data_IF_876932871210
#
_entry.id   IF_876932871210
#
_cell.length_a   1.000
_cell.length_b   1.000
_cell.length_c   1.000
_cell.angle_alpha   90.00
_cell.angle_beta   90.00
_cell.angle_gamma   90.00
#
_symmetry.space_group_name_H-M   'P 1'
#
loop_
_entity.id
_entity.type
_entity.pdbx_description
1 polymer ?
#
# COMPACT_ATOMS: atom_id res chain seq x y z
N UNK A 1 23.70 -8.63 -12.55
CA UNK A 1 23.32 -8.52 -13.64
C UNK A 1 22.25 -7.51 -14.27
N UNK A 2 23.11 -7.45 -15.82
CA UNK A 2 22.33 -5.98 -16.68
C UNK A 2 20.79 -5.96 -16.26
N UNK A 3 19.82 -5.15 -17.04
CA UNK A 3 18.62 -4.80 -16.16
C UNK A 3 17.70 -5.63 -17.47
N UNK A 4 18.11 -6.13 -18.79
CA UNK A 4 17.19 -6.78 -19.79
C UNK A 4 17.75 -8.03 -18.80
N UNK A 5 18.75 -9.03 -18.11
CA UNK A 5 18.83 -10.26 -18.13
C UNK A 5 17.64 -10.56 -16.70
N UNK A 6 17.40 -9.11 -16.31
CA UNK A 6 17.12 -9.63 -15.27
C UNK A 6 15.09 -9.83 -14.95
N UNK A 7 14.94 -8.71 -16.44
CA UNK A 7 13.68 -9.21 -17.27
C UNK A 7 13.38 -10.90 -17.90
N UNK A 8 14.62 -10.87 -18.50
CA UNK A 8 14.38 -12.41 -19.23
C UNK A 8 14.39 -13.29 -17.88
N UNK A 9 15.08 -13.28 -16.79
CA UNK A 9 14.93 -14.59 -15.81
C UNK A 9 13.58 -14.50 -15.32
N UNK A 10 12.73 -13.06 -15.10
CA UNK A 10 11.90 -13.00 -14.56
C UNK A 10 10.68 -13.73 -15.20
N UNK A 11 10.91 -13.46 -16.91
CA UNK A 11 9.70 -13.89 -17.98
C UNK A 11 9.99 -15.59 -17.56
N UNK A 12 11.05 -16.06 -17.32
CA UNK A 12 11.80 -17.27 -17.58
C UNK A 12 10.57 -17.69 -16.24
N UNK A 13 10.85 -17.29 -15.07
CA UNK A 13 10.56 -17.89 -13.63
C UNK A 13 8.67 -18.13 -14.03
N UNK A 14 8.69 -16.91 -14.64
CA UNK A 14 6.44 -16.77 -14.26
C UNK A 14 6.19 -17.87 -15.56
N UNK A 15 6.87 -17.92 -16.77
CA UNK A 15 6.49 -19.29 -17.80
C UNK A 15 6.68 -20.57 -16.88
N UNK A 16 7.94 -21.00 -16.03
CA UNK A 16 7.86 -22.42 -15.59
C UNK A 16 7.00 -22.37 -14.66
N UNK A 17 7.03 -21.54 -13.31
CA UNK A 17 6.15 -21.24 -12.27
C UNK A 17 4.65 -21.47 -12.65
N UNK A 18 4.06 -20.97 -13.67
CA UNK A 18 2.69 -20.61 -13.65
C UNK A 18 1.98 -21.60 -14.85
N UNK A 19 2.93 -22.09 -16.01
CA UNK A 19 2.12 -22.89 -16.83
C UNK A 19 1.81 -24.00 -16.53
N UNK A 20 0.49 -24.14 -16.79
CA UNK A 20 -0.50 -25.34 -16.05
C UNK A 20 -0.87 -25.50 -14.85
N UNK A 21 -0.25 -24.48 -13.97
CA UNK A 21 0.08 -24.66 -12.69
C UNK A 21 -0.44 -23.37 -11.76
N UNK A 22 -1.19 -24.11 -10.68
CA UNK A 22 -1.69 -23.79 -9.44
C UNK A 22 -1.50 -22.26 -9.54
N UNK A 23 -1.57 -21.25 -8.79
CA UNK A 23 -1.40 -19.64 -8.38
C UNK A 23 -0.82 -19.81 -7.15
N UNK A 24 -1.14 -20.47 -6.23
CA UNK A 24 -0.81 -20.08 -4.43
C UNK A 24 0.41 -20.84 -4.28
N UNK A 25 1.19 -21.50 -4.49
CA UNK A 25 2.47 -22.25 -4.17
C UNK A 25 3.78 -21.48 -5.03
N UNK A 26 3.05 -21.32 -6.10
CA UNK A 26 4.34 -21.14 -7.30
C UNK A 26 4.45 -19.61 -7.32
N UNK A 27 3.55 -18.71 -6.49
CA UNK A 27 3.67 -17.65 -6.39
C UNK A 27 4.04 -17.31 -5.38
N UNK A 28 4.20 -17.60 -4.29
CA UNK A 28 4.61 -17.89 -2.96
C UNK A 28 6.42 -18.54 -3.66
N UNK A 29 6.95 -19.06 -4.26
CA UNK A 29 7.80 -19.39 -4.49
C UNK A 29 8.77 -18.46 -5.74
N UNK A 30 7.63 -17.63 -6.80
CA UNK A 30 8.06 -16.64 -6.94
C UNK A 30 8.18 -15.34 -6.45
N UNK A 31 7.55 -14.89 -5.38
CA UNK A 31 8.19 -13.95 -4.28
C UNK A 31 9.34 -14.20 -3.55
N UNK A 32 9.58 -15.71 -3.34
CA UNK A 32 11.23 -15.73 -2.64
C UNK A 32 12.32 -15.42 -3.54
N UNK A 33 11.93 -16.11 -5.15
CA UNK A 33 12.82 -15.93 -6.05
C UNK A 33 13.26 -14.41 -5.94
N UNK A 34 12.16 -13.33 -6.15
CA UNK A 34 12.23 -12.10 -6.86
C UNK A 34 12.93 -11.67 -5.34
N UNK A 35 12.58 -12.32 -4.32
CA UNK A 35 13.14 -11.15 -3.08
C UNK A 35 15.09 -11.97 -2.68
N UNK A 36 15.20 -12.87 -3.03
CA UNK A 36 16.58 -12.89 -3.43
C UNK A 36 17.09 -12.72 -4.68
N UNK A 37 16.79 -12.68 -5.11
CA UNK A 37 17.20 -11.74 -6.62
C UNK A 37 17.33 -10.18 -6.32
N UNK A 38 16.35 -9.50 -5.75
CA UNK A 38 16.40 -8.21 -5.45
C UNK A 38 17.64 -7.91 -4.55
N UNK A 39 17.79 -9.20 -3.55
CA UNK A 39 19.18 -8.90 -2.23
C UNK A 39 20.50 -8.78 -3.30
N UNK A 40 20.39 -9.88 -3.85
CA UNK A 40 21.94 -10.21 -4.82
C UNK A 40 22.83 -8.81 -5.88
N UNK A 41 21.12 -8.08 -5.89
CA UNK A 41 21.25 -6.88 -6.99
C UNK A 41 21.78 -5.72 -6.42
N UNK A 42 21.07 -6.08 -5.25
CA UNK A 42 21.01 -4.42 -4.35
C UNK A 42 22.75 -4.45 -3.56
N UNK A 43 23.45 -3.54 -3.95
CA UNK A 43 24.64 -3.29 -3.59
C UNK A 43 24.91 -2.97 -1.64
N UNK A 44 25.79 -4.10 -1.50
CA UNK A 44 25.94 -3.99 0.25
C UNK A 44 25.89 -3.17 0.88
N UNK A 45 25.92 -1.53 0.41
CA UNK A 45 25.83 -0.12 0.83
C UNK A 45 24.62 0.46 1.21
N UNK A 46 24.06 -0.01 0.48
CA UNK A 46 22.19 0.09 0.77
C UNK A 46 21.85 -0.85 1.42
N UNK A 47 22.35 -1.98 2.20
CA UNK A 47 21.45 -3.13 2.53
C UNK A 47 21.53 -2.58 3.84
N UNK A 48 20.98 -1.53 4.46
CA UNK A 48 20.68 -1.39 5.72
C UNK A 48 19.88 -2.30 6.42
N UNK A 49 19.40 -1.52 7.71
CA UNK A 49 18.43 -2.49 8.60
C UNK A 49 17.07 -2.26 8.24
N UNK A 50 16.32 -1.65 7.88
CA UNK A 50 14.91 -1.47 7.27
C UNK A 50 15.23 -2.19 5.87
N UNK A 51 16.11 -2.36 4.95
CA UNK A 51 16.28 -3.55 3.75
C UNK A 51 16.08 -4.58 4.14
N UNK A 52 16.70 -5.27 5.55
CA UNK A 52 17.32 -6.56 6.08
C UNK A 52 15.70 -6.77 6.39
N UNK A 53 15.07 -5.86 7.12
CA UNK A 53 13.82 -6.55 7.49
C UNK A 53 12.99 -6.01 6.22
N UNK A 54 12.44 -5.93 5.73
CA UNK A 54 12.11 -5.37 4.21
C UNK A 54 12.28 -6.95 3.42
N UNK A 55 13.30 -7.73 3.41
CA UNK A 55 13.74 -8.76 2.56
C UNK A 55 13.77 -9.92 3.40
N UNK A 56 13.52 -9.95 4.81
CA UNK A 56 12.85 -11.11 5.58
C UNK A 56 11.18 -11.22 6.14
N UNK A 57 10.95 -9.72 5.70
CA UNK A 57 9.21 -9.73 5.91
C UNK A 57 8.97 -10.13 4.03
N UNK A 58 9.36 -10.21 3.27
CA UNK A 58 9.30 -10.28 2.11
C UNK A 58 8.93 -11.85 1.22
N UNK A 59 10.12 -12.91 2.21
CA UNK A 59 10.28 -13.91 2.10
C UNK A 59 9.48 -14.26 2.90
N UNK A 60 9.14 -14.59 4.27
CA UNK A 60 7.27 -14.95 5.23
C UNK A 60 6.32 -14.44 4.25
N UNK A 61 6.56 -13.58 4.18
CA UNK A 61 4.96 -12.98 3.12
C UNK A 61 4.61 -13.99 2.40
N UNK A 62 5.37 -14.45 1.28
CA UNK A 62 5.63 -15.42 0.08
C UNK A 62 5.41 -16.81 0.82
N UNK A 63 6.08 -17.28 1.97
CA UNK A 63 5.61 -18.22 2.55
C UNK A 63 4.11 -18.18 2.75
N UNK A 64 3.89 -17.42 3.48
CA UNK A 64 2.32 -17.15 3.96
C UNK A 64 0.93 -17.15 3.09
N UNK A 65 1.88 -16.73 1.98
CA UNK A 65 1.22 -16.54 0.50
C UNK A 65 0.90 -18.28 0.10
N UNK A 66 2.05 -18.72 -0.19
CA UNK A 66 2.23 -20.05 -0.29
C UNK A 66 1.22 -21.17 0.22
N UNK A 67 1.36 -21.19 1.39
CA UNK A 67 -0.23 -21.88 2.29
C UNK A 67 -0.75 -21.63 2.75
N UNK A 68 -1.53 -20.09 2.51
CA UNK A 68 -2.80 -19.65 2.76
C UNK A 68 -3.51 -19.29 1.64
N UNK A 69 -3.15 -18.87 0.40
CA UNK A 69 -3.57 -18.67 -0.53
C UNK A 69 -4.63 -17.27 -0.99
N UNK A 70 -4.83 -16.43 0.36
CA UNK A 70 -5.43 -15.92 0.50
C UNK A 70 -5.43 -14.26 0.18
N UNK A 71 -6.44 -13.34 -0.02
CA UNK A 71 -6.46 -11.77 -0.53
C UNK A 71 -5.20 -11.16 0.36
N UNK A 72 -4.91 -11.23 1.30
CA UNK A 72 -4.54 -10.40 2.60
C UNK A 72 -2.96 -10.74 2.61
N UNK A 73 -2.60 -12.33 2.06
CA UNK A 73 -1.31 -12.46 2.15
C UNK A 73 -0.72 -12.39 0.92
N UNK A 74 -1.56 -12.31 -0.55
CA UNK A 74 -1.43 -11.92 -1.61
C UNK A 74 -0.59 -10.30 -2.03
N UNK A 75 -1.36 -9.48 -0.91
CA UNK A 75 -1.45 -7.86 -0.45
C UNK A 75 -0.02 -7.97 0.22
N UNK A 76 0.50 -9.15 0.67
CA UNK A 76 1.66 -8.45 1.79
C UNK A 76 2.67 -9.09 0.93
N UNK A 77 2.59 -9.63 0.12
CA UNK A 77 3.86 -10.16 -1.12
C UNK A 77 3.66 -8.94 -2.07
N UNK A 78 2.79 -8.97 -2.62
CA UNK A 78 3.02 -7.68 -3.75
C UNK A 78 3.77 -6.42 -2.93
N UNK A 79 2.95 -6.22 -1.73
CA UNK A 79 4.04 -4.64 -1.02
C UNK A 79 5.12 -5.18 -0.28
N UNK A 80 5.49 -6.17 0.00
CA UNK A 80 6.73 -6.22 0.62
C UNK A 80 7.82 -6.17 -0.22
N UNK A 81 7.00 -7.00 -1.63
CA UNK A 81 8.45 -6.78 -2.56
C UNK A 81 8.84 -5.80 -3.13
N UNK A 82 7.70 -4.68 -3.15
CA UNK A 82 7.76 -3.49 -3.52
C UNK A 82 8.74 -2.57 -3.46
N UNK A 83 8.22 -2.71 -1.79
CA UNK A 83 8.95 -1.76 -0.78
C UNK A 83 10.52 -2.59 -0.58
N UNK A 84 10.62 -3.64 -0.78
CA UNK A 84 12.41 -4.15 -0.89
C UNK A 84 12.70 -3.74 -2.09
N UNK A 85 12.21 -3.50 -2.77
CA UNK A 85 12.72 -3.26 -4.10
C UNK A 85 13.05 -1.82 -4.57
N UNK A 86 11.88 -0.53 -4.02
CA UNK A 86 11.91 0.64 -3.43
C UNK A 86 13.71 1.03 -2.77
N UNK A 87 13.34 0.49 -1.84
CA UNK A 87 14.20 0.53 -0.74
C UNK A 87 15.79 0.39 -1.27
N UNK A 88 15.61 -0.76 -1.74
CA UNK A 88 17.57 -0.97 -2.54
C UNK A 88 17.47 -0.04 -3.63
N UNK A 89 16.64 0.49 -4.36
CA UNK A 89 17.22 1.03 -5.16
C UNK A 89 17.60 2.88 -4.79
N UNK A 90 16.16 3.11 -3.68
CA UNK A 90 15.97 4.77 -3.46
C UNK A 90 16.13 4.98 -1.77
N UNK A 91 17.49 4.52 -1.40
CA UNK A 91 17.22 4.68 0.43
C UNK A 91 16.50 5.59 1.08
N UNK A 92 16.67 7.08 0.61
CA UNK A 92 15.89 8.33 0.78
C UNK A 92 14.98 8.85 0.89
N UNK A 93 14.36 7.79 -0.42
CA UNK A 93 12.78 8.23 -0.78
C UNK A 93 11.56 7.58 0.57
N UNK A 94 11.01 8.51 1.28
CA UNK A 94 10.00 8.36 1.87
C UNK A 94 9.00 7.75 1.60
N UNK A 95 8.88 6.10 2.22
CA UNK A 95 7.76 5.05 1.74
C UNK A 95 6.28 5.19 1.50
N UNK A 96 5.66 6.65 2.11
CA UNK A 96 4.82 6.94 1.14
C UNK A 96 4.19 7.47 -0.16
N UNK A 97 5.66 7.71 -0.54
CA UNK A 97 5.92 8.36 -1.88
C UNK A 97 5.97 6.70 -3.36
N UNK A 98 6.45 5.65 -2.05
CA UNK A 98 6.33 4.63 -2.91
C UNK A 98 4.87 4.33 -4.04
N UNK A 99 3.83 4.43 -2.94
CA UNK A 99 2.43 4.49 -4.07
C UNK A 99 2.60 5.24 -5.25
N UNK A 100 2.95 6.49 -5.41
CA UNK A 100 2.80 7.31 -6.27
C UNK A 100 3.51 6.91 -7.69
N UNK A 101 4.63 6.67 -6.99
CA UNK A 101 5.94 6.10 -7.99
C UNK A 101 5.65 4.63 -8.95
N UNK A 102 4.71 3.95 -7.98
CA UNK A 102 3.97 2.54 -8.44
C UNK A 102 3.13 2.82 -9.40
N UNK A 103 2.12 3.56 -9.40
CA UNK A 103 0.93 4.41 -10.12
C UNK A 103 1.56 5.13 -11.09
N UNK A 104 2.36 5.55 -11.22
CA UNK A 104 2.83 6.39 -12.26
C UNK A 104 3.96 5.34 -13.52
N UNK A 105 4.26 4.28 -12.62
CA UNK A 105 5.75 3.45 -13.29
C UNK A 105 4.24 2.36 -14.18
N UNK A 106 3.08 1.70 -13.86
CA UNK A 106 2.13 1.14 -14.24
C UNK A 106 1.15 1.97 -15.47
N UNK A 107 0.98 3.01 -14.91
CA UNK A 107 0.54 3.93 -16.38
C UNK A 107 1.32 4.18 -17.36
N UNK A 108 3.06 4.60 -17.07
CA UNK A 108 3.60 4.78 -18.14
C UNK A 108 4.56 3.70 -18.88
N UNK A 109 4.08 2.51 -18.67
CA UNK A 109 4.53 1.19 -19.02
C UNK A 109 5.24 1.12 -20.74
N UNK A 110 3.82 1.55 -21.10
CA UNK A 110 4.10 1.50 -22.44
C UNK A 110 5.15 2.40 -23.49
N UNK A 111 4.68 4.12 -22.39
CA UNK A 111 5.94 4.51 -23.38
C UNK A 111 7.36 4.42 -23.29
N UNK A 112 7.58 3.97 -21.38
CA UNK A 112 8.65 3.01 -21.06
C UNK A 112 9.57 2.55 -22.14
N UNK A 113 9.02 1.02 -22.51
CA UNK A 113 9.35 0.15 -22.96
C UNK A 113 9.62 0.14 -24.89
N UNK A 114 9.14 1.66 -25.34
CA UNK A 114 9.27 1.91 -26.08
C UNK A 114 10.72 2.72 -26.30
N UNK A 115 11.12 3.32 -25.40
CA UNK A 115 12.47 4.20 -24.94
C UNK A 115 13.32 2.81 -24.80
N UNK A 116 13.71 2.12 -26.00
CA UNK A 116 14.63 1.04 -25.23
C UNK A 116 15.95 1.74 -24.78
N UNK A 117 16.51 2.47 -24.88
CA UNK A 117 17.35 2.93 -24.23
C UNK A 117 17.51 3.49 -22.79
N UNK A 118 16.24 3.28 -22.46
CA UNK A 118 16.37 3.15 -20.63
C UNK A 118 16.91 1.65 -20.21
N UNK A 119 16.57 1.11 -20.62
CA UNK A 119 16.28 -0.62 -20.56
C UNK A 119 17.72 -1.71 -21.11
N UNK A 120 17.65 -1.18 -22.61
CA UNK A 120 19.04 -1.94 -23.03
C UNK A 120 20.56 -0.83 -22.92
N UNK A 121 21.22 -1.78 -22.30
CA UNK A 121 22.21 -1.14 -22.75
C UNK A 121 23.53 -1.42 -23.68
N UNK A 122 23.35 -1.29 -25.17
CA UNK A 122 23.83 -0.75 -26.48
C UNK A 122 25.24 -1.75 -25.86
N UNK A 123 25.57 -2.76 -26.73
CA UNK A 123 27.27 -3.91 -26.08
C UNK A 123 28.40 -2.61 -26.78
N UNK A 124 28.90 -2.59 -25.85
CA UNK A 124 30.26 -1.61 -26.56
C UNK A 124 31.13 -1.68 -28.51
N UNK A 125 31.62 -3.58 -28.25
CA UNK A 125 31.53 -3.61 -29.49
C UNK A 125 30.83 -4.83 -30.03
N UNK A 126 30.26 -5.28 -31.12
CA UNK A 126 29.89 -6.78 -31.89
C UNK A 126 28.20 -7.11 -31.55
N UNK A 127 28.17 -8.07 -32.67
CA UNK A 127 26.31 -8.63 -32.47
C UNK A 127 26.71 -9.77 -31.16
N UNK A 128 25.51 -8.21 -29.99
CA UNK A 128 25.47 -9.13 -28.92
C UNK A 128 24.16 -10.30 -29.09
N UNK A 129 24.04 -10.96 -28.58
CA UNK A 129 23.76 -12.63 -28.34
C UNK A 129 21.99 -11.47 -28.48
N UNK A 130 21.61 -10.19 -27.57
CA UNK A 130 20.48 -10.13 -27.06
C UNK A 130 19.66 -9.23 -28.42
N UNK A 131 20.84 -8.42 -29.10
CA UNK A 131 20.18 -8.12 -30.49
C UNK A 131 20.25 -9.36 -31.80
N UNK A 132 20.64 -10.17 -32.04
CA UNK A 132 20.38 -11.24 -32.56
C UNK A 132 18.65 -12.06 -31.87
N UNK A 133 18.71 -12.00 -30.63
CA UNK A 133 17.87 -12.52 -29.88
C UNK A 133 16.60 -12.02 -30.04
N UNK A 134 16.97 -10.88 -30.41
CA UNK A 134 15.18 -9.77 -30.28
C UNK A 134 15.32 -9.49 -32.28
N UNK A 135 16.34 -9.69 -32.75
CA UNK A 135 15.97 -9.85 -33.93
C UNK A 135 15.55 -11.21 -34.87
N UNK A 136 16.11 -12.28 -34.79
CA UNK A 136 15.73 -13.38 -35.02
C UNK A 136 14.62 -14.37 -34.45
N UNK A 137 14.20 -13.83 -32.65
CA UNK A 137 13.70 -14.90 -32.30
C UNK A 137 12.10 -14.17 -32.03
N UNK A 138 12.23 -12.47 -30.93
CA UNK A 138 11.67 -11.77 -30.77
C UNK A 138 10.18 -11.24 -31.20
N UNK A 139 10.85 -10.15 -32.24
CA UNK A 139 10.40 -9.68 -33.25
C UNK A 139 9.54 -11.01 -34.30
N UNK A 140 10.17 -11.53 -35.18
CA UNK A 140 9.51 -13.01 -35.60
C UNK A 140 8.56 -13.32 -35.08
N UNK A 141 9.10 -14.07 -33.99
CA UNK A 141 7.70 -14.52 -32.70
C UNK A 141 6.37 -13.88 -32.74
N UNK A 142 6.98 -12.60 -32.44
CA UNK A 142 5.62 -11.63 -31.94
C UNK A 142 4.47 -12.03 -33.12
N UNK A 143 5.07 -11.52 -34.85
CA UNK A 143 4.45 -11.50 -35.72
C UNK A 143 3.41 -12.76 -35.97
N UNK A 144 4.63 -14.41 -35.87
CA UNK A 144 4.01 -15.84 -36.12
C UNK A 144 2.94 -15.71 -34.89
N UNK A 145 3.16 -15.46 -34.06
CA UNK A 145 2.15 -15.63 -32.74
C UNK A 145 0.67 -14.41 -33.21
N UNK A 146 1.05 -13.53 -33.73
CA UNK A 146 -0.09 -11.86 -33.67
C UNK A 146 -0.77 -12.93 -35.40
N UNK A 147 0.00 -13.54 -36.02
CA UNK A 147 -1.29 -14.09 -37.14
C UNK A 147 -1.10 -15.50 -37.11
N UNK A 148 -0.79 -16.47 -36.17
CA UNK A 148 -1.58 -17.34 -35.60
C UNK A 148 -2.99 -17.40 -35.12
N UNK A 149 -3.08 -16.22 -33.92
CA UNK A 149 -4.13 -16.02 -33.59
C UNK A 149 -5.29 -15.42 -34.60
N UNK A 150 -4.65 -14.72 -35.76
CA UNK A 150 -5.53 -13.80 -36.60
C UNK A 150 -6.75 -15.23 -37.77
N UNK A 151 -5.89 -16.30 -37.63
CA UNK A 151 -6.03 -17.71 -38.55
C UNK A 151 -6.43 -18.56 -37.57
N UNK A 152 -5.66 -18.99 -36.45
CA UNK A 152 -7.15 -19.04 -35.74
C UNK A 152 -8.56 -19.21 -35.73
N UNK A 153 -8.95 -17.79 -35.26
CA UNK A 153 -9.75 -17.07 -35.28
C UNK A 153 -10.65 -17.16 -37.00
N UNK A 154 -10.23 -16.86 -37.96
CA UNK A 154 -10.62 -17.17 -39.14
C UNK A 154 -10.78 -18.67 -39.53
N UNK A 155 -10.68 -19.75 -39.22
CA UNK A 155 -10.39 -20.85 -39.57
C UNK A 155 -9.99 -21.98 -38.86
N UNK A 156 -11.84 -22.61 -38.77
CA UNK A 156 -12.13 -23.74 -37.16
C UNK A 156 -10.77 -24.94 -37.94
N UNK A 157 -10.52 -25.42 -39.60
CA UNK A 157 -9.76 -26.25 -39.76
C UNK A 157 -7.97 -25.94 -39.62
N UNK A 158 -8.28 -24.60 -39.43
CA UNK A 158 -6.44 -24.37 -38.82
C UNK A 158 -6.07 -24.46 -37.60
N UNK A 159 -7.22 -23.87 -36.88
CA UNK A 159 -7.28 -24.21 -35.28
C UNK A 159 -6.94 -25.80 -35.11
N UNK A 160 -7.99 -26.59 -35.62
CA UNK A 160 -7.81 -27.61 -35.43
C UNK A 160 -6.45 -28.52 -35.72
N UNK A 161 -5.89 -28.42 -37.10
CA UNK A 161 -3.98 -28.20 -37.11
C UNK A 161 -3.65 -28.61 -36.01
N UNK A 162 -3.60 -27.73 -35.27
CA UNK A 162 -2.84 -27.52 -33.87
C UNK A 162 -3.71 -28.16 -32.41
N UNK A 163 -4.35 -28.26 -32.32
CA UNK A 163 -5.35 -28.85 -31.81
C UNK A 163 -4.94 -30.52 -31.69
N UNK A 164 -5.04 -31.57 -32.53
CA UNK A 164 -4.57 -32.50 -32.48
C UNK A 164 -3.46 -32.88 -32.56
N UNK A 165 -2.60 -32.17 -32.56
CA UNK A 165 -0.89 -32.24 -31.67
C UNK A 165 -1.01 -32.78 -30.49
N UNK A 166 -0.62 -34.51 -30.32
CA UNK A 166 -0.55 -34.72 -28.78
C UNK A 166 0.46 -33.97 -28.38
N UNK A 167 0.96 -33.26 -28.56
CA UNK A 167 2.16 -32.25 -27.54
C UNK A 167 1.07 -31.26 -26.80
N UNK A 168 1.12 -31.66 -25.60
CA UNK A 168 0.46 -31.04 -24.70
C UNK A 168 0.85 -29.68 -24.21
N UNK A 169 1.19 -29.05 -25.20
CA UNK A 169 1.70 -27.82 -25.22
C UNK A 169 1.05 -26.83 -25.95
N UNK A 170 0.53 -25.66 -25.38
CA UNK A 170 -0.28 -24.55 -25.65
C UNK A 170 0.59 -23.16 -25.73
N UNK A 171 1.00 -22.93 -26.87
CA UNK A 171 1.63 -21.88 -26.84
C UNK A 171 1.38 -20.62 -26.90
N UNK A 172 0.05 -20.39 -26.95
CA UNK A 172 -1.44 -19.41 -26.82
C UNK A 172 -0.60 -18.87 -25.06
N UNK A 173 -0.78 -20.13 -24.37
CA UNK A 173 -0.74 -19.92 -22.88
C UNK A 173 0.88 -19.19 -22.32
N UNK A 174 1.67 -19.65 -22.89
CA UNK A 174 2.88 -19.76 -22.62
C UNK A 174 3.90 -18.12 -23.56
N UNK A 175 3.13 -17.28 -24.36
CA UNK A 175 3.04 -16.40 -24.58
C UNK A 175 2.27 -15.03 -23.70
N UNK A 176 1.22 -15.61 -23.68
CA UNK A 176 0.26 -14.48 -21.99
C UNK A 176 1.03 -14.53 -21.21
N UNK A 177 1.60 -15.65 -20.85
CA UNK A 177 2.95 -15.65 -19.67
C UNK A 177 3.75 -15.16 -19.84
N UNK A 178 4.29 -15.18 -21.03
CA UNK A 178 5.87 -14.13 -21.11
C UNK A 178 5.41 -12.97 -21.14
N UNK A 179 4.04 -12.27 -21.81
CA UNK A 179 3.77 -10.99 -22.21
C UNK A 179 3.45 -10.37 -20.53
N UNK A 180 3.04 -11.62 -19.47
CA UNK A 180 2.58 -11.47 -18.03
C UNK A 180 3.88 -10.96 -17.54
N UNK A 181 4.83 -12.02 -17.89
CA UNK A 181 6.57 -12.07 -16.78
C UNK A 181 7.20 -10.90 -17.71
N UNK A 182 6.70 -10.38 -18.67
CA UNK A 182 7.62 -9.16 -19.23
C UNK A 182 6.91 -7.75 -18.13
N UNK A 183 5.76 -7.98 -18.80
CA UNK A 183 5.27 -6.24 -17.61
C UNK A 183 5.39 -6.27 -16.42
N UNK A 184 5.56 -7.38 -15.50
CA UNK A 184 6.14 -7.85 -14.01
C UNK A 184 7.21 -7.14 -13.91
N UNK A 185 8.28 -8.29 -14.76
CA UNK A 185 9.88 -7.60 -14.94
C UNK A 185 10.29 -6.67 -14.90
N UNK A 186 9.29 -5.71 -15.78
CA UNK A 186 9.56 -4.69 -16.55
C UNK A 186 9.26 -3.49 -15.81
N UNK A 187 8.40 -3.54 -14.82
CA UNK A 187 7.58 -2.38 -13.96
C UNK A 187 8.98 -2.64 -12.71
N UNK A 188 8.82 -4.04 -12.11
CA UNK A 188 9.80 -4.47 -10.81
C UNK A 188 11.24 -3.87 -10.98
N UNK A 189 12.28 -3.96 -12.22
CA UNK A 189 13.68 -4.20 -12.71
C UNK A 189 13.95 -2.52 -13.03
N UNK A 190 12.70 -1.72 -14.17
CA UNK A 190 12.95 -0.53 -14.37
C UNK A 190 12.00 0.58 -13.89
N UNK A 191 11.76 1.04 -12.70
CA UNK A 191 10.64 1.53 -12.63
C UNK A 191 11.64 3.15 -12.62
N UNK A 192 11.51 4.25 -12.66
CA UNK A 192 12.05 5.51 -12.53
C UNK A 192 11.20 6.09 -11.32
N UNK A 193 11.80 7.21 -10.98
CA UNK A 193 11.37 7.99 -10.15
C UNK A 193 11.29 9.85 -10.60
N UNK A 194 10.46 10.24 -11.14
CA UNK A 194 10.46 11.38 -11.76
C UNK A 194 10.72 12.67 -11.15
N UNK A 195 11.14 13.99 -11.64
CA UNK A 195 11.65 14.81 -10.66
C UNK A 195 10.67 15.29 -10.03
N UNK A 196 10.14 15.50 -10.26
CA UNK A 196 8.60 16.23 -9.12
C UNK A 196 8.66 15.41 -7.42
N UNK A 197 8.81 13.96 -7.67
CA UNK A 197 8.61 13.03 -6.36
C UNK A 197 9.57 13.53 -5.68
N UNK A 198 11.34 13.77 -6.31
CA UNK A 198 12.17 14.00 -5.12
C UNK A 198 12.08 15.50 -4.70
N UNK A 199 11.18 16.56 -5.22
CA UNK A 199 10.97 17.58 -4.72
C UNK A 199 9.86 17.42 -3.17
N UNK A 200 8.49 16.74 -3.91
CA UNK A 200 7.74 16.41 -2.88
C UNK A 200 8.88 15.65 -1.56
N UNK A 201 9.79 14.69 -1.71
CA UNK A 201 10.37 13.47 -0.98
C UNK A 201 11.39 14.90 -0.10
N UNK A 202 11.48 16.24 -0.24
CA UNK A 202 12.32 17.26 0.38
C UNK A 202 11.51 17.50 1.63
N UNK A 203 9.88 17.59 0.97
CA UNK A 203 9.34 18.40 1.97
C UNK A 203 8.81 17.94 2.71
N UNK A 204 8.45 16.44 2.94
CA UNK A 204 7.74 15.44 3.55
C UNK A 204 9.13 15.08 5.35
N UNK A 205 9.51 15.78 5.70
CA UNK A 205 10.15 15.26 6.32
C UNK A 205 9.26 15.94 8.21
N UNK A 206 10.12 14.87 8.46
CA UNK A 206 9.43 14.44 9.59
C UNK A 206 9.57 15.25 11.31
N UNK A 207 10.75 16.40 11.17
CA UNK A 207 10.80 17.39 11.83
C UNK A 207 10.66 19.02 11.04
N UNK A 208 10.79 19.95 11.79
CA UNK A 208 10.50 21.86 10.75
C UNK A 208 11.80 21.68 10.90
N UNK A 209 11.99 22.49 9.66
CA UNK A 209 13.13 23.26 9.41
C UNK A 209 13.58 24.22 10.11
N UNK A 210 14.45 24.41 11.10
CA UNK A 210 15.15 25.70 11.96
C UNK A 210 14.28 27.14 11.89
N UNK A 211 13.73 27.45 9.98
CA UNK A 211 13.43 28.31 9.73
C UNK A 211 11.62 28.37 9.92
N UNK A 212 11.14 28.62 11.14
CA UNK A 212 9.67 28.53 11.39
C UNK A 212 8.91 30.09 10.88
N UNK A 213 8.66 29.87 9.80
CA UNK A 213 7.72 31.14 9.50
C UNK A 213 6.33 31.30 10.61
N UNK A 214 6.54 31.48 12.02
CA UNK A 214 5.25 31.49 12.75
C UNK A 214 3.96 32.51 12.23
N UNK A 215 4.82 33.08 11.51
CA UNK A 215 3.34 34.69 11.51
C UNK A 215 2.58 34.74 10.13
N UNK A 216 2.74 33.34 9.42
CA UNK A 216 1.64 34.13 8.27
C UNK A 216 0.30 32.78 8.81
N UNK A 217 -0.88 33.59 8.77
CA UNK A 217 -1.86 33.06 8.84
C UNK A 217 -2.42 31.74 7.70
N UNK A 218 -3.62 30.79 8.23
CA UNK A 218 -3.78 30.07 7.00
C UNK A 218 -4.11 30.56 5.78
N UNK A 219 -5.24 31.27 6.45
CA UNK A 219 -6.37 32.42 5.30
C UNK A 219 -5.58 34.10 5.61
N UNK A 220 -5.69 34.47 4.21
CA UNK A 220 -5.18 35.30 4.05
C UNK A 220 -6.19 36.98 4.73
N UNK A 221 -6.85 36.41 5.21
CA UNK A 221 -8.45 37.04 4.83
C UNK A 221 -8.29 37.41 7.19
N UNK A 222 -7.41 36.70 7.72
CA UNK A 222 -7.61 36.29 9.29
C UNK A 222 -6.08 36.64 9.84
N UNK A 223 -6.21 37.55 10.84
CA UNK A 223 -4.71 37.29 11.54
C UNK A 223 -4.34 36.10 12.56
N UNK A 224 -3.53 35.63 13.03
CA UNK A 224 -2.86 34.57 13.12
C UNK A 224 -4.02 34.70 15.09
N UNK A 225 -4.09 35.30 15.58
CA UNK A 225 -4.91 35.70 16.80
C UNK A 225 -6.39 35.03 16.73
N UNK A 226 -7.37 35.63 15.64
CA UNK A 226 -8.34 35.40 15.17
C UNK A 226 -8.11 34.01 14.48
N UNK A 227 -7.71 33.31 14.24
CA UNK A 227 -7.33 31.95 13.89
C UNK A 227 -7.25 31.05 14.74
N UNK A 228 -6.16 31.10 15.89
CA UNK A 228 -6.27 30.75 16.88
C UNK A 228 -7.41 30.54 18.00
N UNK A 229 -8.22 31.33 18.10
CA UNK A 229 -9.11 31.55 18.85
C UNK A 229 -10.27 31.09 18.29
N UNK A 230 -10.58 31.22 16.78
CA UNK A 230 -11.39 30.13 16.01
C UNK A 230 -10.98 28.44 16.39
N UNK A 231 -9.61 28.66 16.20
CA UNK A 231 -9.35 26.90 16.33
C UNK A 231 -9.76 26.57 17.78
N UNK A 232 -9.29 27.03 18.79
CA UNK A 232 -9.90 26.47 19.97
C UNK A 232 -11.12 26.71 20.28
N UNK A 233 -12.41 27.78 20.17
CA UNK A 233 -13.85 27.62 19.75
C UNK A 233 -14.26 26.11 18.85
N UNK A 234 -13.64 26.21 17.62
CA UNK A 234 -14.19 25.04 17.10
C UNK A 234 -14.00 23.91 17.69
N UNK A 235 -12.51 23.34 18.11
CA UNK A 235 -12.23 22.60 18.73
C UNK A 235 -13.04 22.25 20.03
N UNK A 236 -13.43 23.38 21.07
CA UNK A 236 -14.34 23.40 22.11
C UNK A 236 -15.63 22.93 22.06
N UNK A 237 -16.31 23.13 20.91
CA UNK A 237 -17.45 22.82 20.32
C UNK A 237 -17.60 21.63 20.15
N UNK A 238 -16.89 20.94 19.18
CA UNK A 238 -16.60 19.45 18.44
C UNK A 238 -16.21 18.73 19.84
N UNK A 239 -15.60 18.91 21.01
CA UNK A 239 -14.89 18.24 22.37
C UNK A 239 -16.44 18.09 23.07
N UNK A 240 -17.31 19.09 22.95
CA UNK A 240 -18.90 19.12 23.69
C UNK A 240 -19.22 17.65 22.97
N UNK A 241 -19.62 18.03 21.30
CA UNK A 241 -20.71 17.49 20.68
C UNK A 241 -20.30 16.25 20.44
N UNK A 242 -19.03 15.85 20.55
CA UNK A 242 -18.04 14.36 20.65
C UNK A 242 -18.32 13.83 22.04
N UNK A 243 -18.47 14.39 23.42
CA UNK A 243 -18.86 14.39 24.14
C UNK A 243 -20.16 13.55 24.33
N UNK A 244 -21.54 14.42 24.35
CA UNK A 244 -22.45 14.02 24.26
C UNK A 244 -22.41 12.37 23.44
N UNK A 245 -22.27 12.53 22.35
CA UNK A 245 -22.22 11.43 21.17
C UNK A 245 -21.68 10.19 21.88
N UNK A 246 -20.29 10.66 22.61
CA UNK A 246 -19.48 9.39 23.37
C UNK A 246 -20.72 8.59 24.18
N UNK A 247 -21.53 9.45 24.78
CA UNK A 247 -21.96 9.04 26.19
C UNK A 247 -23.77 8.29 25.77
N UNK A 248 -24.02 8.93 24.28
CA UNK A 248 -25.51 8.88 23.81
C UNK A 248 -24.97 7.01 23.56
N UNK A 249 -23.72 7.44 22.76
CA UNK A 249 -23.41 6.23 21.74
C UNK A 249 -23.33 4.66 22.82
N UNK A 250 -22.49 4.99 23.69
CA UNK A 250 -22.05 3.97 24.65
C UNK A 250 -23.74 3.65 25.80
N UNK A 251 -24.52 4.46 25.88
CA UNK A 251 -25.72 4.42 26.46
C UNK A 251 -26.27 3.34 25.82
N UNK A 252 -26.97 3.31 24.41
CA UNK A 252 -27.34 2.70 23.38
C UNK A 252 -26.75 1.44 23.18
N UNK A 253 -25.55 1.59 23.43
CA UNK A 253 -24.55 -0.01 23.00
C UNK A 253 -24.78 -0.57 24.54
N UNK A 254 -24.96 -0.17 25.40
CA UNK A 254 -24.93 -1.34 26.88
C UNK A 254 -26.20 -1.29 27.75
N UNK A 255 -26.82 -0.59 27.29
CA UNK A 255 -28.41 -0.66 27.98
C UNK A 255 -29.66 -0.38 26.89
N UNK A 256 -29.29 -0.36 25.79
CA UNK A 256 -30.48 -0.80 24.75
C UNK A 256 -30.53 -2.48 24.71
N UNK A 257 -31.48 -3.02 24.44
CA UNK A 257 -31.58 -4.25 24.34
C UNK A 257 -31.55 -4.67 22.42
N UNK A 258 -31.05 -5.06 21.85
CA UNK A 258 -31.57 -5.15 20.57
C UNK A 258 -32.44 -6.60 20.74
N UNK A 259 -33.54 -6.45 19.77
CA UNK A 259 -34.85 -7.88 19.73
C UNK A 259 -34.58 -8.12 18.76
N UNK A 260 -33.77 -8.14 17.48
CA UNK A 260 -33.35 -8.97 16.02
C UNK A 260 -32.40 -8.71 15.57
N UNK A 261 -31.72 -10.15 15.03
CA UNK A 261 -30.24 -10.06 14.66
C UNK A 261 -30.49 -9.40 13.53
N UNK A 262 -31.46 -9.32 12.50
CA UNK A 262 -31.38 -8.36 10.95
C UNK A 262 -31.57 -6.75 11.42
N UNK A 263 -32.10 -6.41 12.35
CA UNK A 263 -31.79 -4.95 13.00
C UNK A 263 -30.39 -4.76 13.87
N UNK A 264 -30.11 -5.65 14.06
CA UNK A 264 -28.89 -5.64 14.84
C UNK A 264 -27.61 -5.52 13.91
N UNK A 265 -27.63 -6.04 12.89
CA UNK A 265 -26.39 -6.37 12.19
C UNK A 265 -26.54 -4.80 10.87
N UNK A 266 -27.73 -4.43 10.59
CA UNK A 266 -27.86 -2.98 9.72
C UNK A 266 -27.16 -1.87 10.97
N UNK A 267 -28.06 -1.88 11.79
CA UNK A 267 -27.46 -0.73 13.14
C UNK A 267 -25.82 -0.70 13.56
N UNK A 268 -25.21 -1.82 13.26
CA UNK A 268 -24.15 -2.16 13.54
C UNK A 268 -23.22 -1.97 12.46
N UNK A 269 -23.03 -2.02 11.53
CA UNK A 269 -22.60 -0.87 10.04
C UNK A 269 -22.79 0.24 10.37
N UNK A 270 -24.13 1.43 10.25
CA UNK A 270 -24.13 2.33 10.25
C UNK A 270 -23.33 3.09 11.76
N UNK A 271 -23.37 2.63 12.87
CA UNK A 271 -22.53 2.63 14.12
C UNK A 271 -21.04 2.59 13.71
N UNK A 272 -20.62 1.77 13.00
CA UNK A 272 -19.50 1.52 12.87
C UNK A 272 -18.84 2.45 11.52
N UNK A 273 -19.45 2.63 10.73
CA UNK A 273 -19.26 4.04 9.67
C UNK A 273 -19.37 5.13 10.32
N UNK A 274 -19.88 5.58 11.68
CA UNK A 274 -20.00 6.58 11.89
C UNK A 274 -19.30 7.05 12.90
N UNK A 275 -18.16 6.13 13.53
CA UNK A 275 -17.79 5.66 14.23
C UNK A 275 -16.37 5.96 13.33
N UNK A 276 -16.16 5.54 12.29
CA UNK A 276 -14.93 5.46 11.39
C UNK A 276 -14.74 7.45 10.64
N UNK A 277 -16.00 7.52 10.19
CA UNK A 277 -16.28 9.22 9.88
C UNK A 277 -15.92 10.07 10.46
N UNK A 278 -16.24 9.91 12.13
CA UNK A 278 -15.64 10.56 13.03
C UNK A 278 -14.00 10.81 13.18
N UNK A 279 -13.69 9.60 13.04
CA UNK A 279 -11.84 9.85 13.56
C UNK A 279 -11.16 10.19 12.36
N UNK A 280 -11.46 10.15 11.27
CA UNK A 280 -11.19 10.35 9.73
C UNK A 280 -11.17 12.06 10.12
N UNK A 281 -12.49 12.90 10.26
CA UNK A 281 -12.83 14.16 10.44
C UNK A 281 -11.23 14.59 11.36
N UNK A 282 -11.33 13.99 12.71
CA UNK A 282 -11.15 13.90 13.49
C UNK A 282 -9.67 14.00 13.77
N UNK A 283 -8.79 13.48 13.09
CA UNK A 283 -7.16 13.84 12.49
C UNK A 283 -7.35 14.93 11.43
N UNK A 284 -8.09 15.09 10.21
CA UNK A 284 -8.14 15.73 9.41
C UNK A 284 -8.34 17.69 10.24
N UNK A 285 -9.37 17.79 10.93
CA UNK A 285 -9.34 18.79 11.87
C UNK A 285 -7.80 18.90 12.81
N UNK A 286 -7.22 18.06 13.09
CA UNK A 286 -5.77 18.26 14.29
C UNK A 286 -5.40 18.11 12.83
N UNK A 287 -4.98 17.84 11.78
CA UNK A 287 -3.85 18.27 10.58
C UNK A 287 -4.09 19.41 10.10
N UNK A 288 -5.39 20.09 10.09
CA UNK A 288 -5.29 21.52 9.78
C UNK A 288 -5.02 22.77 10.53
N UNK A 289 -5.32 22.72 11.76
CA UNK A 289 -4.85 23.36 12.74
C UNK A 289 -3.17 23.41 13.04
N UNK A 290 -2.78 22.25 13.30
CA UNK A 290 -1.21 21.93 13.41
C UNK A 290 -0.71 21.30 12.15
N UNK A 291 -0.76 22.21 11.14
CA UNK A 291 0.27 22.16 10.26
C UNK A 291 1.46 23.10 10.59
N UNK A 292 1.48 24.12 10.80
CA UNK A 292 2.68 24.99 10.62
C UNK A 292 3.18 25.27 12.44
N UNK A 293 2.34 26.75 12.66
CA UNK A 293 3.25 27.61 13.49
C UNK A 293 2.42 27.66 15.34
N UNK A 294 1.47 26.83 14.89
CA UNK A 294 -0.02 26.28 16.28
C UNK A 294 1.26 25.36 16.72
N UNK A 295 2.11 24.58 16.69
CA UNK A 295 2.41 23.67 17.26
C UNK A 295 3.83 24.49 17.94
N UNK A 296 4.43 25.45 18.03
CA UNK A 296 5.22 26.59 18.84
C UNK A 296 4.67 27.58 19.22
N UNK A 297 3.67 27.68 18.99
CA UNK A 297 3.25 29.08 19.65
C UNK A 297 2.90 28.79 21.20
N UNK A 298 3.26 29.67 21.95
CA UNK A 298 3.19 29.47 23.32
C UNK A 298 1.87 29.78 23.56
N UNK A 299 0.84 30.91 23.28
CA UNK A 299 -0.40 31.12 23.25
C UNK A 299 -1.21 30.43 22.63
N UNK A 300 -1.10 29.11 21.87
CA UNK A 300 -1.91 28.17 21.43
C UNK A 300 -1.66 27.16 22.21
N UNK A 301 -1.78 26.99 23.71
CA UNK A 301 -1.85 26.37 25.20
C UNK A 301 -3.00 25.74 25.27
N UNK A 302 -4.22 26.39 25.46
CA UNK A 302 -5.76 25.86 25.10
C UNK A 302 -6.19 24.97 23.90
N UNK A 303 -5.46 25.48 22.80
CA UNK A 303 -5.77 24.80 21.92
C UNK A 303 -5.10 23.24 21.53
N UNK A 304 -4.07 23.20 21.58
CA UNK A 304 -3.56 21.97 22.17
C UNK A 304 -3.99 21.35 22.88
N UNK A 305 -3.97 21.79 24.45
CA UNK A 305 -5.07 20.75 25.11
C UNK A 305 -6.44 20.57 24.77
N UNK A 306 -7.22 21.30 23.99
CA UNK A 306 -8.49 21.08 23.32
C UNK A 306 -8.31 19.83 22.00
N UNK A 307 -7.18 20.01 21.28
CA UNK A 307 -6.60 18.82 20.55
C UNK A 307 -6.35 17.62 21.46
N UNK A 308 -5.98 17.50 22.49
CA UNK A 308 -5.77 16.45 22.93
C UNK A 308 -6.91 15.90 23.61
N UNK A 309 -7.71 16.22 24.47
CA UNK A 309 -8.84 16.24 24.53
C UNK A 309 -9.55 15.70 23.82
N UNK A 310 -9.81 15.96 22.87
CA UNK A 310 -10.55 15.38 21.36
C UNK A 310 -9.71 14.45 20.43
N UNK A 311 -8.70 14.09 20.68
CA UNK A 311 -8.15 12.33 20.41
C UNK A 311 -8.35 11.98 21.24
N UNK A 312 -8.43 11.72 23.30
CA UNK A 312 -8.79 11.29 24.02
C UNK A 312 -10.12 10.79 23.90
N UNK A 313 -11.37 11.37 23.57
CA UNK A 313 -12.73 11.16 23.27
C UNK A 313 -13.01 10.34 22.02
N UNK A 314 -11.78 10.73 21.00
CA UNK A 314 -11.75 9.66 19.91
C UNK A 314 -11.34 8.14 19.99
N UNK A 315 -10.38 8.32 21.01
CA UNK A 315 -9.85 7.09 21.23
C UNK A 315 -10.66 6.38 22.16
N UNK A 316 -11.44 6.68 23.32
CA UNK A 316 -12.93 6.60 24.02
C UNK A 316 -13.57 5.87 22.75
N UNK A 317 -14.21 6.40 22.03
CA UNK A 317 -14.90 5.74 20.79
C UNK A 317 -14.52 4.56 20.28
N UNK A 318 -13.40 4.74 19.75
CA UNK A 318 -12.54 3.50 19.10
C UNK A 318 -12.41 2.27 20.24
N UNK A 319 -12.28 2.52 21.37
CA UNK A 319 -12.56 1.39 22.59
C UNK A 319 -14.07 0.85 22.45
N UNK A 320 -14.59 1.83 22.26
CA UNK A 320 -16.67 1.18 22.39
C UNK A 320 -16.88 0.03 21.02
N UNK A 321 -16.12 0.65 20.06
CA UNK A 321 -16.15 0.50 18.94
C UNK A 321 -15.81 -1.06 18.81
N UNK A 322 -14.46 -1.52 19.39
CA UNK A 322 -13.97 -2.53 19.63
C UNK A 322 -14.42 -3.52 20.57
N UNK A 323 -15.20 -2.53 21.22
CA UNK A 323 -15.80 -3.80 22.38
C UNK A 323 -17.48 -4.54 21.70
N UNK A 324 -18.28 -3.40 20.85
CA UNK A 324 -18.93 -4.13 20.74
C UNK A 324 -19.16 -4.94 19.30
N UNK A 325 -18.00 -4.84 18.84
CA UNK A 325 -17.32 -5.61 17.56
C UNK A 325 -17.04 -7.23 18.24
N UNK A 326 -16.44 -7.29 19.17
CA UNK A 326 -16.37 -8.59 19.92
C UNK A 326 -17.76 -9.31 20.33
N UNK A 327 -18.70 -7.89 20.96
CA UNK A 327 -19.87 -9.13 21.57
C UNK A 327 -20.72 -9.37 20.08
N UNK A 328 -20.77 -8.30 18.82
CA UNK A 328 -20.83 -9.00 17.91
C UNK A 328 -20.73 -10.38 17.12
N UNK A 329 -19.00 -10.39 17.57
CA UNK A 329 -18.46 -11.84 17.25
C UNK A 329 -18.52 -12.77 17.98
N UNK A 330 -18.88 -12.40 19.36
CA UNK A 330 -19.24 -14.12 20.16
C UNK A 330 -20.82 -14.12 19.93
N UNK A 331 -21.61 -13.58 19.71
CA UNK A 331 -23.11 -13.72 19.29
C UNK A 331 -23.47 -14.33 18.08
N UNK A 332 -23.08 -13.68 16.80
CA UNK A 332 -22.72 -14.40 15.46
C UNK A 332 -21.04 -14.79 14.50
N UNK A 333 -20.33 -15.44 15.40
CA UNK A 333 -19.16 -15.72 14.97
C UNK A 333 -18.62 -14.70 13.94
N UNK A 334 -17.14 -15.49 13.93
CA UNK A 334 -16.29 -14.80 13.20
C UNK A 334 -16.56 -14.46 11.62
N UNK A 335 -16.31 -13.58 11.04
CA UNK A 335 -16.72 -13.12 9.31
C UNK A 335 -14.87 -12.23 8.93
N UNK A 336 -14.70 -12.27 7.88
CA UNK A 336 -13.45 -11.23 7.28
C UNK A 336 -13.93 -9.76 7.41
N UNK A 337 -15.39 -9.89 7.51
CA UNK A 337 -16.10 -7.90 7.44
C UNK A 337 -15.45 -8.00 8.99
N UNK A 338 -16.08 -8.86 10.00
CA UNK A 338 -15.60 -8.14 11.22
C UNK A 338 -14.38 -7.82 11.72
N UNK A 339 -13.48 -8.88 11.16
CA UNK A 339 -11.93 -8.62 11.33
C UNK A 339 -11.59 -7.61 10.57
N UNK A 340 -12.00 -6.91 9.36
CA UNK A 340 -11.89 -6.02 8.60
C UNK A 340 -12.06 -4.51 9.33
N UNK A 341 -13.15 -4.89 10.45
CA UNK A 341 -13.55 -3.57 11.19
C UNK A 341 -12.42 -4.22 12.61
N UNK A 342 -11.49 -4.88 13.17
CA UNK A 342 -10.43 -4.61 13.83
C UNK A 342 -9.43 -3.91 13.25
N UNK A 343 -9.28 -4.67 12.12
CA UNK A 343 -8.45 -4.05 11.33
C UNK A 343 -8.21 -2.50 11.00
N UNK A 344 -9.30 -1.83 10.48
CA UNK A 344 -9.52 -0.57 10.63
C UNK A 344 -9.34 0.45 11.98
N UNK A 345 -9.88 -0.21 13.25
CA UNK A 345 -10.02 0.62 14.75
C UNK A 345 -8.84 0.42 15.05
N UNK A 346 -7.99 -1.08 14.84
CA UNK A 346 -6.43 -0.89 15.29
C UNK A 346 -5.85 0.24 15.09
N UNK A 347 -5.81 0.26 13.32
CA UNK A 347 -5.30 1.40 12.70
C UNK A 347 -5.60 3.17 13.02
N UNK A 348 -6.73 3.17 13.07
CA UNK A 348 -7.56 4.46 13.68
C UNK A 348 -6.68 4.29 14.86
N UNK A 349 -6.91 3.78 16.16
CA UNK A 349 -5.89 4.21 17.19
C UNK A 349 -4.67 3.94 16.97
N UNK A 350 -3.84 3.57 16.00
CA UNK A 350 -2.44 3.88 15.98
C UNK A 350 -2.38 5.32 15.37
N UNK A 351 -3.28 5.89 14.34
CA UNK A 351 -3.28 7.06 14.05
C UNK A 351 -3.54 8.13 14.87
N UNK A 352 -4.39 7.64 16.01
CA UNK A 352 -4.87 8.79 17.25
C UNK A 352 -3.79 8.85 18.38
N UNK A 353 -2.59 7.89 17.84
CA UNK A 353 -1.51 7.99 19.38
C UNK A 353 -0.58 8.57 18.69
N UNK A 354 -0.05 8.52 17.02
CA UNK A 354 0.63 8.97 16.41
C UNK A 354 0.51 10.61 16.18
N UNK A 355 -0.88 10.91 16.46
CA UNK A 355 -1.71 12.35 16.25
C UNK A 355 -1.36 12.87 17.52
N UNK A 356 -1.29 11.97 18.73
CA UNK A 356 -1.26 12.62 20.07
C UNK A 356 0.58 12.71 19.76
N UNK A 357 1.44 12.14 19.41
CA UNK A 357 2.77 12.37 19.56
C UNK A 357 3.51 13.35 19.07
N UNK A 358 2.75 13.46 17.17
CA UNK A 358 2.50 14.96 16.60
C UNK A 358 2.62 15.87 17.56
N UNK A 359 1.24 16.00 18.33
CA UNK A 359 1.32 17.50 18.91
C UNK A 359 1.92 17.49 20.03
N UNK A 360 2.51 16.58 20.38
CA UNK A 360 3.25 16.57 22.10
C UNK A 360 4.87 16.84 21.45
N UNK A 361 5.42 15.94 20.76
CA UNK A 361 6.92 16.16 19.77
C UNK A 361 7.01 17.51 19.13
N UNK A 362 5.92 17.84 18.73
CA UNK A 362 5.79 19.20 17.59
C UNK A 362 6.33 18.65 16.44
N UNK A 363 5.87 17.60 15.83
CA UNK A 363 6.10 16.79 14.12
C UNK A 363 5.60 17.62 13.33
N UNK A 364 6.08 17.78 12.52
CA UNK A 364 5.14 18.15 10.83
C UNK A 364 3.87 16.97 10.47
N UNK A 365 3.05 17.17 9.88
CA UNK A 365 1.88 16.42 8.81
C UNK A 365 2.79 15.40 8.65
N UNK A 366 3.77 15.57 7.63
CA UNK A 366 4.73 14.34 6.94
C UNK A 366 4.91 13.44 7.75
N UNK A 367 5.54 13.53 9.41
CA UNK A 367 5.72 12.62 10.52
C UNK A 367 4.12 11.68 10.68
N UNK A 368 3.21 11.85 10.84
CA UNK A 368 1.85 11.06 10.63
C UNK A 368 1.88 10.39 9.19
N UNK A 369 1.74 10.67 8.30
CA UNK A 369 2.34 10.35 7.05
C UNK A 369 3.20 8.96 6.71
N UNK A 370 3.87 9.40 7.37
CA UNK A 370 5.26 8.47 7.43
C UNK A 370 5.36 7.41 8.18
N UNK A 371 4.87 7.42 9.31
CA UNK A 371 4.38 6.78 10.85
C UNK A 371 3.28 5.80 10.17
N UNK A 372 2.30 6.41 9.52
CA UNK A 372 0.64 5.11 9.23
C UNK A 372 0.84 4.58 7.82
N UNK A 373 2.03 4.72 7.44
CA UNK A 373 2.49 4.08 6.09
C UNK A 373 3.06 2.74 6.80
N UNK A 374 3.89 2.74 7.86
CA UNK A 374 4.44 1.54 8.39
C UNK A 374 3.96 0.66 9.13
N UNK A 375 3.22 1.53 10.07
CA UNK A 375 1.93 0.95 10.84
C UNK A 375 0.91 0.07 9.60
N UNK A 376 0.39 0.34 8.44
CA UNK A 376 -0.13 0.27 7.59
C UNK A 376 0.68 -1.53 6.94
N UNK A 377 1.76 -1.23 6.50
CA UNK A 377 2.25 -1.96 6.19
C UNK A 377 2.52 -3.09 7.52
N UNK A 378 2.73 -2.86 8.76
CA UNK A 378 3.12 -3.51 9.83
C UNK A 378 1.55 -4.66 9.87
N UNK A 379 0.48 -3.83 9.94
CA UNK A 379 -0.66 -4.15 9.82
C UNK A 379 -0.89 -5.51 8.81
N UNK A 380 -0.45 -5.18 7.79
CA UNK A 380 -1.20 -6.27 6.23
C UNK A 380 -0.37 -7.04 6.90
N UNK A 381 1.11 -7.44 7.04
CA UNK A 381 2.11 -8.33 7.46
C UNK A 381 1.16 -9.68 8.80
N UNK A 382 0.91 -8.92 10.10
CA UNK A 382 0.51 -9.45 10.92
C UNK A 382 -1.41 -10.44 10.17
N UNK A 383 -1.79 -9.76 9.35
CA UNK A 383 -3.03 -10.06 9.09
C UNK A 383 -3.15 -11.38 7.63
N UNK A 384 -1.73 -11.09 7.35
CA UNK A 384 -1.05 -12.11 6.39
C UNK A 384 -0.57 -13.28 6.81
N UNK A 385 -0.08 -13.46 8.00
CA UNK A 385 0.42 -14.49 8.93
C UNK A 385 -0.72 -15.24 9.75
N UNK A 386 -1.79 -15.01 9.53
CA UNK A 386 -2.98 -15.96 10.57
C UNK A 386 -4.07 -16.27 9.29
N UNK A 387 -4.19 -17.49 9.14
CA UNK A 387 -5.24 -18.08 9.17
C UNK A 387 -6.80 -17.78 9.30
N UNK A 388 -7.28 -16.79 8.69
CA UNK A 388 -8.68 -16.00 9.15
C UNK A 388 -9.67 -16.87 8.94
N UNK A 389 -9.45 -17.35 6.93
CA UNK A 389 -10.22 -18.65 6.90
C UNK A 389 -10.37 -20.04 7.62
N UNK A 390 -9.59 -20.06 8.14
CA UNK A 390 -9.71 -21.84 9.34
C UNK A 390 -10.12 -21.45 10.54
N UNK A 391 -10.17 -20.33 11.14
CA UNK A 391 -10.55 -19.81 12.39
C UNK A 391 -12.21 -19.57 12.22
#
# INVERSE_FOLDING_TARGET
MKKHHLIFITVLAVIVLFYKEYVALNLGIFGIFLSILTFTQTKSELRDRTFLTLFVTSIFSSFAFAWFGDEVSFLAVFVSLFLLRFRGTYPKLKPFLYIEVLLINLFSFLGRVFNIEQWYEKPKEGKSFANTFITFVLIPGLFVTIFFFIYSFGSDHFANLFRDSELDFEPLTVIILAVIGFYIGFIFWIFGVERFIFKQNHHLKDDFSDIINLEKPTFSFLDIDSERVSGFVSLSALNILLLVFVVTYNYEQFYEVTTSADTLSAETHDRVNAVIMSIIMAILVILFYFKNGFNFDEKATSLKISAKIWIVLNGTLVLSAIIKNAEYISGFGLTYKRLGVYAFLTMALIGLIFTFIKIQKKKTNAFLFNKMFWASYGLILVCSYVNWGGI
#
